data_IF_624482217741
#
_entry.id   IF_624482217741
#
_cell.length_a   1.000
_cell.length_b   1.000
_cell.length_c   1.000
_cell.angle_alpha   90.00
_cell.angle_beta   90.00
_cell.angle_gamma   90.00
#
_symmetry.space_group_name_H-M   'P 1'
#
loop_
_entity.id
_entity.type
_entity.pdbx_description
1 polymer ?
#
# COMPACT_ATOMS: atom_id res chain seq x y z
N UNK A 1 3.49 1.10 9.63
CA UNK A 1 3.57 -0.34 8.29
C UNK A 1 4.02 -1.83 8.97
N UNK A 2 4.17 -2.91 7.87
CA UNK A 2 4.83 -3.83 8.24
C UNK A 2 6.11 -4.06 7.89
N UNK A 3 7.19 -4.81 8.08
CA UNK A 3 8.53 -4.56 7.70
C UNK A 3 8.24 -5.11 5.79
N UNK A 4 8.10 -6.56 6.18
CA UNK A 4 7.59 -7.07 4.78
C UNK A 4 6.93 -6.29 3.76
N UNK A 5 5.96 -5.42 4.17
CA UNK A 5 4.61 -4.71 2.79
C UNK A 5 5.96 -3.55 2.54
N UNK A 6 6.85 -2.90 3.51
CA UNK A 6 7.88 -1.99 3.39
C UNK A 6 8.97 -2.04 2.44
N UNK A 7 9.77 -3.38 2.64
CA UNK A 7 10.52 -3.90 1.71
C UNK A 7 10.00 -4.11 0.04
N UNK A 8 8.64 -4.67 0.16
CA UNK A 8 8.29 -5.04 -1.27
C UNK A 8 7.77 -3.53 -1.54
N UNK A 9 7.12 -2.84 -1.11
CA UNK A 9 7.05 -1.77 -1.51
C UNK A 9 8.30 -0.77 -2.02
N UNK A 10 9.42 -0.86 -1.89
CA UNK A 10 10.70 -0.59 -2.25
C UNK A 10 11.52 -1.17 -3.30
N UNK A 11 11.01 -2.64 -3.29
CA UNK A 11 11.55 -2.92 -4.41
C UNK A 11 10.48 -3.09 -5.84
N UNK A 12 9.57 -2.64 -5.38
CA UNK A 12 8.12 -2.10 -6.74
C UNK A 12 8.51 -0.57 -7.17
N UNK A 13 9.63 0.77 -5.71
CA UNK A 13 9.76 1.96 -6.43
C UNK A 13 10.93 1.77 -7.47
N UNK A 14 11.97 0.70 -7.03
CA UNK A 14 13.04 0.80 -7.79
C UNK A 14 12.97 0.33 -8.95
N UNK A 15 11.94 -0.75 -9.06
CA UNK A 15 11.35 -1.20 -10.73
C UNK A 15 10.44 0.12 -11.20
N UNK A 16 10.00 1.18 -10.53
CA UNK A 16 8.98 1.95 -10.96
C UNK A 16 8.16 1.81 -11.23
N UNK A 17 7.22 0.49 -10.10
CA UNK A 17 5.54 0.10 -10.38
C UNK A 17 4.81 0.76 -9.56
N UNK A 18 5.08 1.48 -8.58
CA UNK A 18 5.19 2.17 -7.42
C UNK A 18 5.82 3.43 -7.58
N UNK A 19 4.95 4.65 -7.23
CA UNK A 19 5.94 5.78 -7.10
C UNK A 19 5.54 6.20 -5.23
N UNK A 20 6.82 7.09 -5.29
CA UNK A 20 6.55 7.70 -4.13
C UNK A 20 5.97 9.01 -3.48
N UNK A 21 4.96 9.55 -2.97
CA UNK A 21 4.23 11.04 -3.36
C UNK A 21 4.99 11.91 -2.37
N UNK A 22 5.63 13.17 -3.28
CA UNK A 22 5.79 14.47 -2.79
C UNK A 22 5.21 15.23 -2.59
N UNK A 23 4.97 14.75 -0.61
CA UNK A 23 3.84 15.48 -0.26
C UNK A 23 4.53 17.21 0.25
N UNK A 24 5.36 17.76 1.11
CA UNK A 24 6.43 18.92 1.45
C UNK A 24 6.67 19.30 0.18
N UNK A 25 8.20 18.74 -0.68
CA UNK A 25 8.66 18.95 -1.33
C UNK A 25 8.43 19.13 -2.78
N UNK A 26 7.56 19.77 -3.54
CA UNK A 26 6.91 19.34 -4.53
C UNK A 26 7.33 20.37 -5.53
N UNK A 27 8.34 21.15 -5.30
CA UNK A 27 8.46 22.22 -6.68
C UNK A 27 9.24 21.58 -7.57
N UNK A 28 8.61 22.12 -8.96
CA UNK A 28 9.17 21.19 -9.97
C UNK A 28 9.39 19.74 -10.07
N UNK A 29 8.37 19.29 -9.33
CA UNK A 29 8.14 17.73 -8.97
C UNK A 29 7.17 17.17 -10.42
N UNK A 30 7.14 16.91 -11.63
CA UNK A 30 6.20 16.42 -12.87
C UNK A 30 4.78 15.17 -12.05
N UNK A 31 3.79 15.55 -12.70
CA UNK A 31 2.95 14.86 -12.20
C UNK A 31 3.11 13.07 -12.94
N UNK A 32 2.24 12.31 -11.92
CA UNK A 32 2.64 10.74 -12.67
C UNK A 32 0.81 10.34 -12.17
N UNK A 33 0.57 8.93 -12.80
CA UNK A 33 -0.83 8.44 -12.49
C UNK A 33 -0.51 8.07 -11.27
N UNK A 34 0.50 7.42 -11.31
CA UNK A 34 0.99 6.00 -9.58
C UNK A 34 0.40 6.65 -8.90
N UNK A 35 0.20 8.24 -8.62
CA UNK A 35 0.59 9.02 -6.92
C UNK A 35 -1.08 9.01 -6.54
N UNK A 36 -1.93 8.59 -7.50
CA UNK A 36 -3.47 8.42 -6.81
C UNK A 36 -3.47 7.60 -5.92
N UNK A 37 -2.81 6.88 -5.89
CA UNK A 37 -2.83 5.74 -4.62
C UNK A 37 -2.19 6.58 -3.44
N UNK A 38 -2.27 7.09 -2.51
CA UNK A 38 -2.06 7.68 -1.26
C UNK A 38 -1.28 7.10 -0.58
N UNK A 39 0.14 7.71 -0.27
CA UNK A 39 1.00 7.42 0.85
C UNK A 39 1.60 6.33 0.88
N UNK A 40 3.18 6.47 0.87
CA UNK A 40 3.93 5.55 0.97
C UNK A 40 5.32 5.85 1.58
N UNK A 41 5.67 5.88 2.64
CA UNK A 41 7.34 5.98 2.98
C UNK A 41 8.14 5.21 3.02
N UNK A 42 9.39 5.34 2.57
CA UNK A 42 10.68 4.50 1.92
C UNK A 42 11.50 3.72 3.66
N UNK A 43 12.05 2.56 3.24
CA UNK A 43 12.78 2.11 4.09
C UNK A 43 13.82 1.27 3.64
N UNK A 44 15.45 1.70 4.41
CA UNK A 44 16.31 0.77 3.94
C UNK A 44 16.36 -0.23 4.92
N UNK A 45 17.15 -1.50 4.54
CA UNK A 45 16.89 -3.08 5.21
C UNK A 45 17.08 -3.20 6.74
N UNK A 46 16.56 -3.49 7.53
CA UNK A 46 16.55 -3.42 9.06
C UNK A 46 16.32 -4.84 9.70
N UNK A 47 16.00 -6.27 8.54
CA UNK A 47 15.74 -6.97 8.93
C UNK A 47 16.85 -8.01 9.76
N UNK A 48 17.86 -7.97 9.23
CA UNK A 48 19.05 -8.41 9.67
C UNK A 48 19.43 -8.36 11.01
N UNK A 49 18.98 -6.66 11.37
CA UNK A 49 19.15 -6.08 13.20
C UNK A 49 18.63 -6.72 13.69
N UNK A 50 17.54 -7.01 13.76
CA UNK A 50 15.72 -7.70 14.30
C UNK A 50 16.25 -9.46 14.82
N UNK A 51 16.86 -9.71 13.57
CA UNK A 51 17.36 -11.18 13.92
C UNK A 51 18.04 -11.36 14.74
N UNK A 52 19.23 -10.27 14.99
CA UNK A 52 20.53 -10.35 16.44
C UNK A 52 19.46 -10.71 17.38
N UNK A 53 18.73 -10.12 17.59
CA UNK A 53 17.84 -9.20 18.83
C UNK A 53 16.94 -10.77 19.19
N UNK A 54 16.74 -11.63 18.10
CA UNK A 54 15.88 -12.80 18.47
C UNK A 54 14.35 -12.53 18.65
N UNK A 55 14.03 -10.90 18.04
CA UNK A 55 12.99 -10.21 17.77
C UNK A 55 11.67 -11.13 16.29
N UNK A 56 11.02 -11.43 16.33
CA UNK A 56 10.39 -11.88 14.88
C UNK A 56 9.84 -10.86 14.22
N UNK A 57 10.49 -10.98 12.77
CA UNK A 57 11.10 -10.26 11.83
C UNK A 57 9.24 -9.96 11.84
N UNK A 58 8.69 -11.08 11.44
CA UNK A 58 7.18 -11.38 11.08
C UNK A 58 5.95 -10.44 11.42
N UNK A 59 6.30 -10.29 12.19
CA UNK A 59 5.19 -9.14 13.63
C UNK A 59 5.93 -8.11 13.40
N UNK A 60 6.79 -7.51 12.80
CA UNK A 60 7.66 -6.06 13.10
C UNK A 60 6.83 -5.03 12.28
N UNK A 61 6.26 -4.13 13.20
CA UNK A 61 5.35 -3.08 12.61
C UNK A 61 6.65 -1.59 12.80
N UNK A 62 6.71 -0.87 11.81
CA UNK A 62 7.39 0.32 12.38
C UNK A 62 6.36 1.73 12.87
N UNK A 63 6.75 2.18 13.64
CA UNK A 63 6.20 2.73 14.28
C UNK A 63 6.86 4.53 14.42
N UNK A 64 7.81 4.46 14.34
CA UNK A 64 8.44 5.88 13.76
C UNK A 64 9.70 5.99 12.83
N UNK A 65 9.47 6.72 12.18
CA UNK A 65 10.97 7.16 10.84
C UNK A 65 10.48 8.84 11.04
N UNK A 66 12.10 9.16 11.56
CA UNK A 66 12.54 10.32 11.57
C UNK A 66 13.66 11.02 10.84
N UNK A 67 13.62 11.82 9.84
CA UNK A 67 14.57 12.08 9.04
C UNK A 67 15.23 13.94 9.16
N UNK A 68 16.63 13.85 9.89
CA UNK A 68 17.05 14.91 9.95
C UNK A 68 18.03 15.46 9.28
N UNK A 69 18.50 16.89 8.66
CA UNK A 69 19.01 17.91 7.94
C UNK A 69 20.95 17.55 8.81
N UNK A 70 21.49 16.80 8.00
CA UNK A 70 23.16 16.53 8.93
C UNK A 70 23.49 17.43 8.76
N UNK A 71 24.64 18.23 8.82
CA UNK A 71 25.74 19.17 8.60
C UNK A 71 26.50 18.89 7.10
N UNK A 72 26.36 20.50 6.08
CA UNK A 72 26.47 20.19 4.83
C UNK A 72 27.98 20.29 4.24
N UNK A 73 28.59 19.20 3.33
CA UNK A 73 29.88 19.53 3.06
C UNK A 73 29.68 20.50 1.61
N UNK A 74 31.04 21.23 1.68
CA UNK A 74 31.23 22.45 0.65
C UNK A 74 32.03 21.94 -0.32
N UNK A 75 31.77 22.20 -1.80
CA UNK A 75 32.66 22.18 -2.81
C UNK A 75 31.91 23.62 -3.54
N UNK A 76 33.02 23.56 -4.49
CA UNK A 76 32.94 25.11 -5.34
C UNK A 76 32.55 24.59 -6.47
N UNK A 77 31.54 25.15 -7.58
CA UNK A 77 31.62 25.62 -9.04
C UNK A 77 31.80 26.59 -9.29
N UNK A 78 33.11 26.35 -10.58
CA UNK A 78 33.90 27.20 -11.30
C UNK A 78 32.64 28.03 -12.58
N UNK A 79 32.20 29.20 -12.57
CA UNK A 79 31.16 29.82 -13.10
C UNK A 79 32.53 30.85 -14.17
N UNK A 80 31.70 31.27 -15.89
CA UNK A 80 31.87 32.18 -16.25
C UNK A 80 32.70 33.68 -15.82
N UNK A 81 33.40 34.34 -16.28
CA UNK A 81 34.08 35.56 -15.53
C UNK A 81 35.39 35.52 -14.04
N UNK A 82 35.10 34.36 -13.57
CA UNK A 82 36.13 34.35 -12.70
C UNK A 82 35.47 33.81 -11.24
N UNK A 83 33.89 33.87 -11.80
CA UNK A 83 32.70 33.78 -10.43
C UNK A 83 32.94 32.07 -9.45
N UNK A 84 33.00 32.38 -8.68
CA UNK A 84 32.66 30.65 -7.54
C UNK A 84 31.84 30.90 -7.08
N UNK A 85 31.05 29.73 -6.91
CA UNK A 85 29.20 29.72 -6.85
C UNK A 85 29.95 28.50 -5.65
N UNK A 86 29.04 28.62 -4.16
CA UNK A 86 28.94 27.35 -3.30
C UNK A 86 28.21 25.87 -4.31
N UNK A 87 28.44 24.87 -4.33
CA UNK A 87 27.91 23.55 -4.67
C UNK A 87 28.30 23.02 -3.06
N UNK A 88 26.80 22.73 -2.32
CA UNK A 88 26.91 22.27 -0.89
C UNK A 88 26.10 21.08 -0.88
N UNK A 89 26.60 19.46 -0.85
CA UNK A 89 26.03 18.19 -0.12
C UNK A 89 24.70 18.44 0.81
N UNK A 90 23.55 17.94 0.62
CA UNK A 90 22.70 17.71 1.66
C UNK A 90 22.42 16.55 2.30
N UNK A 91 23.53 16.13 3.32
CA UNK A 91 23.29 14.67 3.98
C UNK A 91 22.18 14.80 5.11
N UNK A 92 21.71 13.49 5.30
CA UNK A 92 20.51 12.94 6.16
C UNK A 92 21.21 12.21 7.49
N UNK A 93 20.64 12.36 8.52
CA UNK A 93 20.58 11.41 9.66
C UNK A 93 18.85 10.80 9.47
N UNK A 94 19.16 9.44 9.45
CA UNK A 94 17.73 8.81 9.30
C UNK A 94 17.63 7.50 10.40
N UNK A 95 16.45 7.73 11.44
CA UNK A 95 16.13 7.04 12.62
C UNK A 95 14.87 6.43 12.74
N UNK A 96 14.99 4.85 12.84
CA UNK A 96 13.56 4.14 12.65
C UNK A 96 13.56 3.28 13.97
N UNK A 97 12.33 3.60 14.56
CA UNK A 97 11.90 2.28 15.32
C UNK A 97 11.16 1.83 14.94
N UNK A 98 11.69 0.01 15.38
CA UNK A 98 10.23 -1.06 14.64
C UNK A 98 10.12 -1.61 16.10
N UNK A 99 8.84 -2.05 16.17
CA UNK A 99 8.22 -2.26 17.54
C UNK A 99 7.44 -4.21 16.92
N UNK A 100 7.47 -5.02 17.88
CA UNK A 100 6.84 -5.98 17.52
C UNK A 100 5.33 -5.69 17.88
N UNK A 101 4.20 -6.07 17.00
CA UNK A 101 2.97 -5.35 17.56
C UNK A 101 2.50 -7.25 18.52
N UNK A 102 2.23 -6.45 19.82
CA UNK A 102 1.17 -7.81 20.49
C UNK A 102 -0.27 -7.29 20.00
N UNK A 103 -0.74 -9.30 20.36
CA UNK A 103 -2.33 -9.08 20.40
C UNK A 103 -2.99 -8.29 21.35
N UNK A 104 -3.80 -7.48 20.84
CA UNK A 104 -4.23 -6.19 22.49
C UNK A 104 -4.94 -7.26 23.22
N UNK A 105 -4.46 -7.89 24.30
CA UNK A 105 -5.72 -8.14 25.38
C UNK A 105 -6.23 -7.25 26.15
N UNK A 106 -7.76 -7.21 25.86
CA UNK A 106 -8.51 -5.90 26.56
C UNK A 106 -7.92 -6.14 28.07
N UNK A 107 -7.77 -5.10 28.92
CA UNK A 107 -7.75 -4.99 30.13
C UNK A 107 -9.21 -4.66 30.69
N UNK A 108 -9.51 -5.62 31.55
CA UNK A 108 -11.13 -5.59 32.41
C UNK A 108 -10.97 -3.93 32.66
N UNK A 109 -11.95 -3.76 32.35
CA UNK A 109 -12.90 -2.06 32.70
C UNK A 109 -13.21 -1.94 34.66
N UNK A 110 -12.12 -1.91 35.24
CA UNK A 110 -12.48 -1.89 36.62
C UNK A 110 -13.99 -0.42 36.66
N UNK A 111 -15.06 -1.49 36.77
CA UNK A 111 -16.48 -0.84 36.62
C UNK A 111 -16.60 -0.01 38.41
N UNK A 112 -15.57 1.14 38.62
CA UNK A 112 -15.91 1.83 39.87
C UNK A 112 -16.96 3.00 39.45
N UNK A 113 -18.20 1.82 40.02
CA UNK A 113 -19.42 2.41 40.10
C UNK A 113 -19.64 3.69 41.21
N UNK A 114 -19.44 5.02 40.46
CA UNK A 114 -19.61 6.17 41.35
C UNK A 114 -21.59 5.84 41.71
N UNK A 115 -21.50 5.32 42.85
CA UNK A 115 -22.52 5.27 43.50
C UNK A 115 -22.96 7.07 43.74
N UNK A 116 -23.54 7.82 42.95
CA UNK A 116 -24.51 8.62 43.06
C UNK A 116 -25.47 9.02 44.64
N UNK A 117 -24.99 9.43 45.10
CA UNK A 117 -25.52 9.61 46.63
C UNK A 117 -27.42 10.28 46.44
N UNK A 118 -27.84 9.64 46.23
CA UNK A 118 -29.67 9.83 45.99
C UNK A 118 -30.18 10.05 47.26
N UNK A 119 -30.66 11.48 47.19
CA UNK A 119 -31.37 12.00 48.67
C UNK A 119 -32.35 10.97 48.97
N UNK A 120 -32.55 10.91 50.32
CA UNK A 120 -33.50 9.96 51.33
C UNK A 120 -34.82 10.38 50.35
N UNK A 121 -35.51 11.36 50.27
CA UNK A 121 -36.44 11.70 49.74
C UNK A 121 -36.76 10.46 48.33
N UNK A 122 -36.00 10.89 47.77
CA UNK A 122 -36.20 9.95 46.21
C UNK A 122 -35.96 8.49 46.29
N UNK A 123 -35.37 7.99 47.30
CA UNK A 123 -35.33 6.77 47.96
C UNK A 123 -36.59 6.14 48.11
N UNK A 124 -37.02 7.19 49.31
CA UNK A 124 -38.54 6.60 49.89
C UNK A 124 -39.74 6.69 48.52
N UNK A 125 -39.53 7.45 47.29
CA UNK A 125 -40.70 7.58 46.50
C UNK A 125 -40.40 6.21 45.99
N UNK A 126 -39.23 6.03 45.39
CA UNK A 126 -39.03 4.76 44.48
C UNK A 126 -39.28 3.70 45.22
N UNK A 127 -39.41 3.28 46.42
CA UNK A 127 -39.65 2.56 47.32
C UNK A 127 -41.20 2.50 47.70
N UNK A 128 -42.03 3.25 47.50
CA UNK A 128 -43.16 3.15 47.06
C UNK A 128 -43.68 2.72 46.00
N UNK A 129 -43.32 3.35 45.18
CA UNK A 129 -43.55 3.18 43.83
C UNK A 129 -43.22 1.45 43.07
N UNK A 130 -41.68 0.86 44.27
CA UNK A 130 -41.71 -0.49 44.01
C UNK A 130 -42.70 -1.17 44.69
N UNK A 131 -43.22 -1.00 45.92
CA UNK A 131 -44.48 -1.75 46.48
C UNK A 131 -46.24 -1.96 45.59
N UNK A 132 -46.12 -0.60 45.08
CA UNK A 132 -47.36 -0.77 44.19
C UNK A 132 -47.23 -1.68 42.76
N UNK A 133 -45.66 -1.92 42.29
CA UNK A 133 -45.96 -2.46 41.50
C UNK A 133 -45.74 -3.87 41.39
N UNK A 134 -46.22 -4.65 42.98
CA UNK A 134 -45.73 -5.80 43.14
C UNK A 134 -47.64 -6.48 43.56
N UNK A 135 -48.76 -6.08 43.15
CA UNK A 135 -50.34 -6.23 42.71
C UNK A 135 -50.20 -7.32 41.67
N UNK A 136 -49.66 -6.77 40.85
CA UNK A 136 -49.66 -7.44 39.36
C UNK A 136 -48.34 -7.94 38.55
N UNK A 137 -48.51 -9.43 38.32
CA UNK A 137 -47.62 -10.16 37.74
C UNK A 137 -48.03 -9.82 36.29
N UNK A 138 -47.22 -9.20 35.27
CA UNK A 138 -46.87 -8.95 34.28
C UNK A 138 -47.40 -10.05 32.88
N UNK A 139 -48.39 -8.93 32.34
CA UNK A 139 -48.80 -9.86 31.42
C UNK A 139 -48.08 -9.36 29.68
N UNK A 140 -47.45 -8.43 30.15
CA UNK A 140 -46.13 -7.80 29.12
C UNK A 140 -45.01 -8.48 28.73
N UNK A 141 -44.69 -9.58 29.44
CA UNK A 141 -43.76 -10.44 28.91
C UNK A 141 -43.94 -11.60 28.31
N UNK A 142 -44.70 -12.29 27.89
CA UNK A 142 -45.40 -13.28 27.53
C UNK A 142 -45.76 -13.02 25.75
N UNK A 143 -46.00 -11.54 25.70
CA UNK A 143 -46.72 -11.33 24.30
C UNK A 143 -45.73 -10.96 23.27
N UNK A 144 -44.60 -10.23 24.01
CA UNK A 144 -43.32 -10.04 23.24
C UNK A 144 -42.39 -10.84 22.84
N UNK A 145 -42.88 -12.16 23.73
CA UNK A 145 -41.84 -13.41 23.66
C UNK A 145 -42.50 -13.91 22.15
N UNK A 146 -43.97 -13.89 22.05
CA UNK A 146 -44.45 -15.23 21.17
C UNK A 146 -44.64 -13.89 19.77
N UNK A 147 -44.41 -12.69 20.21
CA UNK A 147 -44.16 -11.52 18.79
C UNK A 147 -42.89 -11.91 18.31
N UNK A 148 -41.77 -12.04 19.11
CA UNK A 148 -40.63 -11.98 18.31
C UNK A 148 -40.56 -13.80 17.93
N UNK A 149 -40.78 -14.68 18.41
CA UNK A 149 -40.92 -16.12 18.28
C UNK A 149 -41.31 -16.18 16.58
N UNK A 150 -42.53 -15.64 16.52
CA UNK A 150 -43.36 -15.33 15.52
C UNK A 150 -42.78 -14.97 14.32
N UNK A 151 -42.21 -13.63 14.78
CA UNK A 151 -41.12 -13.05 13.73
C UNK A 151 -40.00 -13.36 13.30
N UNK A 152 -39.37 -13.94 13.93
CA UNK A 152 -37.95 -15.35 13.29
C UNK A 152 -38.92 -16.68 12.66
N UNK A 153 -40.23 -17.03 12.98
CA UNK A 153 -40.19 -18.09 12.47
C UNK A 153 -40.84 -18.27 11.13
N UNK A 154 -41.29 -16.85 10.57
CA UNK A 154 -41.82 -16.28 9.65
C UNK A 154 -41.00 -15.70 8.66
N UNK A 155 -39.42 -14.85 9.39
CA UNK A 155 -38.61 -14.26 8.38
C UNK A 155 -37.85 -15.15 8.12
N UNK A 156 -36.89 -15.96 9.06
CA UNK A 156 -35.95 -16.78 9.16
C UNK A 156 -36.15 -17.40 7.89
N UNK A 157 -37.24 -18.45 6.84
CA UNK A 157 -37.13 -19.19 5.91
C UNK A 157 -36.77 -18.37 4.81
N UNK A 158 -37.31 -17.10 5.00
CA UNK A 158 -37.42 -16.07 3.70
C UNK A 158 -36.14 -15.33 3.68
N UNK A 159 -35.00 -15.11 4.95
CA UNK A 159 -33.37 -14.83 4.96
C UNK A 159 -32.95 -15.74 4.41
N UNK A 160 -33.09 -17.04 4.74
CA UNK A 160 -32.13 -18.27 4.11
C UNK A 160 -32.13 -18.22 2.84
N UNK A 161 -33.43 -18.32 2.77
CA UNK A 161 -33.63 -18.65 0.66
C UNK A 161 -32.92 -17.38 -0.05
N UNK A 162 -33.00 -16.10 0.63
CA UNK A 162 -32.44 -14.89 0.03
C UNK A 162 -30.84 -15.10 0.23
N UNK A 163 -30.16 -15.60 1.60
CA UNK A 163 -29.00 -15.92 1.56
C UNK A 163 -28.10 -17.44 0.45
N UNK A 164 -28.78 -18.19 0.65
CA UNK A 164 -28.65 -19.46 -0.84
C UNK A 164 -28.47 -18.73 -2.20
N UNK A 165 -29.84 -17.93 -2.63
CA UNK A 165 -29.91 -16.85 -3.60
C UNK A 165 -28.91 -16.08 -4.15
N UNK A 166 -28.18 -15.56 -3.04
CA UNK A 166 -26.88 -14.77 -3.26
C UNK A 166 -25.64 -15.32 -3.58
N UNK A 167 -25.44 -16.77 -2.67
CA UNK A 167 -24.47 -17.63 -3.02
C UNK A 167 -24.46 -18.15 -4.03
N UNK A 168 -25.92 -18.52 -4.35
CA UNK A 168 -25.49 -19.10 -6.22
C UNK A 168 -25.02 -18.34 -7.25
N UNK A 169 -25.71 -16.90 -6.96
CA UNK A 169 -25.51 -15.95 -8.02
C UNK A 169 -23.85 -15.72 -8.25
N UNK A 170 -23.32 -15.63 -6.40
CA UNK A 170 -21.88 -15.30 -6.09
C UNK A 170 -21.26 -16.23 -7.06
N UNK A 171 -21.55 -17.86 -6.71
CA UNK A 171 -20.85 -18.96 -7.41
C UNK A 171 -21.06 -18.72 -9.04
N UNK A 172 -22.07 -18.66 -9.15
CA UNK A 172 -22.28 -18.43 -10.85
C UNK A 172 -21.29 -17.46 -12.02
N UNK A 173 -20.98 -16.02 -10.57
CA UNK A 173 -20.09 -14.71 -11.00
C UNK A 173 -18.41 -15.31 -10.74
N UNK A 174 -18.62 -16.10 -10.36
CA UNK A 174 -16.75 -16.38 -9.65
C UNK A 174 -16.32 -17.97 -10.96
N UNK A 175 -17.36 -18.49 -11.60
CA UNK A 175 -17.59 -19.47 -12.52
C UNK A 175 -16.76 -18.76 -13.88
N UNK A 176 -18.03 -17.58 -14.02
CA UNK A 176 -17.79 -16.93 -15.37
C UNK A 176 -16.67 -16.42 -15.33
N UNK A 177 -16.25 -15.88 -14.24
CA UNK A 177 -14.95 -14.94 -14.23
C UNK A 177 -14.12 -16.23 -14.78
N UNK A 178 -13.50 -17.38 -13.98
CA UNK A 178 -12.80 -18.51 -14.13
C UNK A 178 -13.10 -19.15 -15.80
N UNK A 179 -13.90 -19.04 -16.47
CA UNK A 179 -14.19 -19.12 -17.55
C UNK A 179 -13.57 -18.36 -18.59
N UNK A 180 -13.48 -17.16 -18.51
CA UNK A 180 -12.72 -16.35 -19.36
C UNK A 180 -11.52 -16.12 -19.31
N UNK A 181 -11.12 -15.99 -17.65
CA UNK A 181 -9.44 -16.52 -17.45
C UNK A 181 -8.76 -17.46 -18.02
N UNK A 182 -9.51 -18.76 -18.72
CA UNK A 182 -8.98 -19.83 -19.33
C UNK A 182 -8.74 -19.53 -20.44
N UNK A 183 -10.22 -18.83 -21.28
CA UNK A 183 -10.22 -18.58 -22.88
C UNK A 183 -8.85 -17.46 -23.06
N UNK A 184 -8.70 -16.69 -22.48
CA UNK A 184 -7.74 -15.49 -22.20
C UNK A 184 -6.06 -16.09 -22.40
N UNK A 185 -6.03 -17.43 -21.82
CA UNK A 185 -4.65 -18.04 -21.14
C UNK A 185 -4.82 -19.14 -22.87
N UNK A 186 -5.47 -19.73 -23.13
CA UNK A 186 -5.54 -19.65 -24.48
C UNK A 186 -4.98 -19.49 -25.77
N UNK A 187 -5.69 -17.77 -26.00
CA UNK A 187 -5.61 -17.00 -26.67
C UNK A 187 -4.03 -16.49 -26.83
N UNK A 188 -3.67 -16.50 -25.51
CA UNK A 188 -1.72 -16.24 -25.49
C UNK A 188 -0.81 -17.47 -25.96
N UNK A 189 -1.48 -18.31 -25.70
CA UNK A 189 -0.22 -19.94 -26.29
C UNK A 189 -0.85 -20.01 -27.92
N UNK A 190 -2.07 -19.76 -28.34
CA UNK A 190 -1.87 -19.52 -30.02
C UNK A 190 -1.07 -18.11 -30.44
N UNK A 191 -0.99 -16.97 -29.57
CA UNK A 191 -0.12 -16.21 -30.18
C UNK A 191 1.12 -16.54 -29.77
N UNK A 192 1.69 -17.06 -29.03
CA UNK A 192 3.03 -17.47 -29.27
C UNK A 192 3.67 -18.74 -30.15
N UNK A 193 2.54 -19.84 -30.83
CA UNK A 193 2.83 -20.31 -32.04
C UNK A 193 2.28 -19.73 -33.00
N UNK A 194 1.66 -18.50 -33.38
CA UNK A 194 1.79 -17.79 -34.08
C UNK A 194 3.30 -16.51 -34.50
N UNK A 195 3.70 -16.19 -33.20
CA UNK A 195 5.10 -15.78 -33.31
C UNK A 195 6.15 -16.75 -33.49
N UNK A 196 6.13 -17.76 -33.16
CA UNK A 196 6.98 -19.32 -33.44
C UNK A 196 6.82 -19.12 -35.47
N UNK A 197 5.72 -19.29 -36.00
CA UNK A 197 5.89 -19.71 -37.30
C UNK A 197 6.42 -18.28 -38.06
N UNK A 198 5.94 -17.08 -37.65
CA UNK A 198 6.50 -15.77 -38.49
C UNK A 198 7.89 -15.40 -38.33
N UNK A 199 8.80 -16.15 -37.06
CA UNK A 199 10.11 -16.19 -37.02
C UNK A 199 10.27 -17.18 -37.93
N UNK A 200 10.19 -18.10 -37.77
CA UNK A 200 10.67 -19.07 -39.13
C UNK A 200 10.49 -18.53 -40.85
N UNK A 201 9.75 -18.19 -40.63
CA UNK A 201 8.84 -17.55 -42.49
C UNK A 201 10.47 -16.01 -42.30
N UNK A 202 10.91 -15.35 -41.81
CA UNK A 202 11.73 -14.32 -41.66
C UNK A 202 12.91 -14.51 -41.81
N UNK A 203 13.47 -16.30 -40.83
CA UNK A 203 14.88 -16.53 -41.53
C UNK A 203 14.88 -17.69 -42.67
N UNK A 204 13.75 -17.83 -43.17
CA UNK A 204 14.00 -18.23 -44.67
C UNK A 204 13.80 -17.06 -45.58
N UNK A 205 14.01 -15.61 -44.98
CA UNK A 205 13.71 -14.90 -46.45
C UNK A 205 15.37 -14.13 -46.20
N UNK A 206 16.12 -14.72 -45.74
CA UNK A 206 17.33 -13.67 -45.79
C UNK A 206 18.43 -14.22 -46.59
N UNK A 207 17.76 -14.60 -47.62
CA UNK A 207 18.92 -15.41 -48.94
C UNK A 207 18.40 -14.52 -50.53
N UNK A 208 18.27 -13.16 -50.75
CA UNK A 208 18.14 -12.92 -51.34
C UNK A 208 18.78 -11.09 -51.67
N UNK A 209 20.07 -11.29 -52.34
CA UNK A 209 20.68 -9.74 -52.71
C UNK A 209 20.17 -9.28 -53.84
N UNK A 210 19.67 -7.94 -54.38
CA UNK A 210 20.15 -7.83 -55.30
C UNK A 210 20.78 -5.87 -55.06
N UNK A 211 21.71 -6.02 -56.08
CA UNK A 211 22.34 -5.38 -56.69
C UNK A 211 22.13 -3.77 -56.15
N UNK A 212 23.28 -2.87 -56.05
CA UNK A 212 23.38 -1.32 -56.13
C UNK A 212 23.02 -0.57 -57.68
N UNK A 213 22.33 0.42 -57.33
CA UNK A 213 21.92 1.44 -58.04
C UNK A 213 21.95 2.80 -57.49
N UNK A 214 22.81 3.98 -57.97
CA UNK A 214 23.34 4.75 -57.18
C UNK A 214 21.91 5.95 -58.07
N UNK A 215 21.72 7.21 -57.57
CA UNK A 215 21.18 8.01 -58.57
C UNK A 215 20.73 9.24 -57.51
N UNK A 216 21.29 10.20 -58.10
CA UNK A 216 21.07 11.51 -57.11
C UNK A 216 20.53 12.57 -57.00
N UNK A 217 19.97 12.93 -56.21
CA UNK A 217 18.96 14.07 -55.99
C UNK A 217 17.54 14.08 -55.03
N UNK A 218 17.67 14.30 -53.76
CA UNK A 218 16.52 15.41 -52.96
C UNK A 218 17.34 15.67 -51.94
N UNK A 219 16.57 17.04 -51.97
CA UNK A 219 17.61 18.36 -50.82
C UNK A 219 16.83 18.18 -49.37
N UNK A 220 17.25 18.04 -48.46
CA UNK A 220 16.56 18.78 -46.90
C UNK A 220 16.24 17.81 -45.90
N UNK A 221 16.54 17.69 -44.65
CA UNK A 221 15.86 17.47 -43.79
C UNK A 221 17.23 17.85 -42.87
N UNK A 222 16.61 18.36 -41.34
CA UNK A 222 17.13 19.50 -40.24
C UNK A 222 18.49 19.10 -40.08
N UNK A 223 19.44 19.68 -39.08
CA UNK A 223 20.45 18.94 -38.25
C UNK A 223 19.60 18.53 -37.43
N UNK A 224 20.37 17.36 -37.43
CA UNK A 224 20.11 16.57 -35.86
C UNK A 224 21.12 17.32 -34.58
N UNK A 225 20.58 16.82 -33.54
CA UNK A 225 21.55 17.08 -32.35
C UNK A 225 22.83 16.38 -32.12
N UNK A 226 24.14 16.73 -32.12
CA UNK A 226 25.72 16.26 -32.14
C UNK A 226 25.56 15.48 -30.98
N UNK A 227 25.76 13.98 -31.54
CA UNK A 227 26.18 12.72 -30.87
C UNK A 227 27.55 13.05 -30.62
N UNK A 228 27.79 13.35 -29.33
CA UNK A 228 29.40 14.00 -28.87
C UNK A 228 29.54 14.44 -27.27
N UNK A 229 28.69 13.53 -26.25
CA UNK A 229 29.23 13.58 -24.86
C UNK A 229 29.22 12.70 -24.27
N UNK A 230 30.50 12.16 -23.96
CA UNK A 230 30.69 10.82 -22.75
C UNK A 230 29.81 11.14 -21.55
N UNK A 231 29.05 9.80 -21.20
CA UNK A 231 28.43 10.05 -20.19
C UNK A 231 29.91 10.46 -18.91
N UNK A 232 29.58 11.17 -18.26
CA UNK A 232 30.60 11.93 -17.24
C UNK A 232 29.93 10.56 -16.31
N UNK A 233 30.72 9.63 -16.25
CA UNK A 233 30.34 8.72 -15.03
C UNK A 233 30.66 9.45 -13.75
N UNK A 234 29.83 9.95 -13.14
CA UNK A 234 29.01 10.80 -11.66
C UNK A 234 30.05 9.80 -10.77
N UNK A 235 31.36 10.03 -10.11
CA UNK A 235 31.80 9.08 -9.12
C UNK A 235 31.18 9.41 -8.24
N UNK A 236 30.49 7.85 -7.74
CA UNK A 236 29.38 7.71 -6.91
C UNK A 236 30.22 8.45 -5.20
N UNK A 237 28.45 9.63 -5.24
CA UNK A 237 28.71 10.29 -4.09
C UNK A 237 28.24 9.16 -2.79
N UNK A 238 29.63 8.77 -1.98
CA UNK A 238 29.43 8.08 -0.81
C UNK A 238 28.52 8.54 0.07
N UNK A 239 27.28 8.18 -0.03
CA UNK A 239 26.25 8.91 0.87
C UNK A 239 26.67 8.03 2.08
N UNK A 240 27.20 8.63 2.99
CA UNK A 240 28.24 8.39 4.47
C UNK A 240 26.56 8.10 5.37
N UNK A 241 25.20 7.67 4.74
CA UNK A 241 24.42 6.89 5.90
C UNK A 241 24.98 6.64 7.15
N UNK A 242 24.79 7.39 8.25
CA UNK A 242 24.48 6.96 9.46
C UNK A 242 23.43 6.94 9.82
N UNK A 243 22.90 5.63 10.12
CA UNK A 243 21.62 4.39 10.35
C UNK A 243 21.85 5.06 12.11
N UNK A 244 21.36 5.05 13.06
CA UNK A 244 21.47 4.76 13.90
C UNK A 244 19.49 4.17 14.61
N UNK A 245 19.53 3.21 15.15
CA UNK A 245 18.57 1.95 15.21
C UNK A 245 18.21 1.44 16.62
N UNK A 246 16.79 2.34 17.11
CA UNK A 246 16.88 1.65 18.30
C UNK A 246 15.54 0.63 18.35
N UNK A 247 15.88 -0.58 18.54
CA UNK A 247 14.40 -1.28 19.43
C UNK A 247 14.21 -1.41 20.41
N UNK A 248 13.01 -1.14 20.29
CA UNK A 248 12.60 -1.00 21.80
C UNK A 248 11.32 -2.02 22.77
#
# INVERSE_FOLDING_TARGET
MHIGKATKYLKDVTLQKQCVPFRRYNGGVGRCVQAKQGLYTGLVAQEDDAELKGLDVDSLVIEHIQVNKAPKMQHRIYKAHGRINPYMSSPCHIEMILTEKEQIVPKPEEEVAQKKKISQKKLKKQKLMARDNCIHPNILSQDLFYFLFSFLFFFLPFFLSFFLFLSFFFNFYLFMIVTQGEREREREREREREAETQAEGEAGSMHREPNVGFDPRSPGSRPGPKAGAKPLRDPGILLSFSFKILFI
#
